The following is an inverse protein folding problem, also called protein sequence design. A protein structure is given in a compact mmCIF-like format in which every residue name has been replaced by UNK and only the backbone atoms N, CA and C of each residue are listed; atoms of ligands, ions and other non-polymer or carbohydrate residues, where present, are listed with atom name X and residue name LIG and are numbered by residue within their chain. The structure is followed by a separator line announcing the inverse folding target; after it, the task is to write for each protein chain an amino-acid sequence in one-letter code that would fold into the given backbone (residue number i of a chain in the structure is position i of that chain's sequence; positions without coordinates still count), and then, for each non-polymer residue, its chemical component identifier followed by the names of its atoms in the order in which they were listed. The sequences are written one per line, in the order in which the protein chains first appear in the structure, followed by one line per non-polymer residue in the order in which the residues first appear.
data_IF_630949657968
#
_entry.id   IF_630949657968
#
_cell.length_a   1.000
_cell.length_b   1.000
_cell.length_c   1.000
_cell.angle_alpha   90.00
_cell.angle_beta   90.00
_cell.angle_gamma   90.00
#
_symmetry.space_group_name_H-M   'P 1'
#
loop_
_entity.id
_entity.type
_entity.pdbx_description
1 polymer ?
#
# COMPACT_ATOMS: atom_id res chain seq x y z
N UNK A 1 -40.78 -5.29 1.40
CA UNK A 1 -39.74 -5.77 0.29
C UNK A 1 -40.28 -5.15 -0.79
N UNK A 2 -39.47 -3.91 -1.23
CA UNK A 2 -39.75 -3.29 -2.36
C UNK A 2 -38.38 -3.60 -3.06
N UNK A 3 -38.14 -4.88 -3.76
CA UNK A 3 -36.79 -4.48 -5.18
C UNK A 3 -36.97 -3.16 -5.75
N UNK A 4 -36.16 -2.27 -5.67
CA UNK A 4 -35.96 -1.72 -6.86
C UNK A 4 -35.78 -2.10 -7.76
N UNK A 5 -36.66 -2.53 -8.65
CA UNK A 5 -36.17 -3.05 -10.15
C UNK A 5 -35.76 -2.03 -11.03
N UNK A 6 -34.42 -2.16 -11.45
CA UNK A 6 -33.58 -0.88 -12.36
C UNK A 6 -33.95 -1.43 -13.66
N UNK A 7 -34.89 -0.76 -14.15
CA UNK A 7 -35.25 -0.45 -15.49
C UNK A 7 -33.96 -0.72 -16.60
N UNK A 8 -33.88 -1.48 -17.37
CA UNK A 8 -32.71 -1.06 -17.92
C UNK A 8 -33.85 -1.18 -19.42
N UNK A 9 -33.16 0.26 -20.22
CA UNK A 9 -33.12 0.52 -21.52
C UNK A 9 -31.93 1.07 -22.35
N UNK A 10 -32.12 0.02 -23.53
CA UNK A 10 -30.88 0.37 -24.79
C UNK A 10 -31.25 1.35 -25.66
N UNK A 11 -30.78 2.48 -25.51
CA UNK A 11 -30.69 3.48 -26.82
C UNK A 11 -30.60 2.75 -27.73
N UNK A 12 -31.16 2.95 -29.22
CA UNK A 12 -30.52 2.25 -30.45
C UNK A 12 -30.09 3.80 -31.18
N UNK A 13 -28.98 3.24 -32.38
CA UNK A 13 -28.84 4.22 -33.19
C UNK A 13 -29.76 5.04 -34.43
N UNK A 14 -30.93 4.50 -34.03
CA UNK A 14 -32.10 5.01 -34.75
C UNK A 14 -32.79 6.01 -33.96
N UNK A 15 -32.71 6.28 -32.99
CA UNK A 15 -32.88 7.24 -31.72
C UNK A 15 -34.36 6.54 -30.50
N UNK A 16 -34.58 5.24 -30.83
CA UNK A 16 -35.76 4.28 -30.49
C UNK A 16 -34.68 3.57 -28.96
N UNK A 17 -36.18 3.39 -27.89
CA UNK A 17 -35.79 2.94 -26.99
C UNK A 17 -36.09 1.64 -27.00
N UNK A 18 -35.19 0.79 -26.63
CA UNK A 18 -35.66 -0.86 -25.95
C UNK A 18 -35.86 -1.32 -24.49
N UNK A 19 -36.33 -2.25 -24.33
CA UNK A 19 -36.84 -3.04 -23.09
C UNK A 19 -36.36 -4.33 -22.69
N UNK A 20 -35.44 -4.42 -21.99
CA UNK A 20 -35.36 -6.48 -22.06
C UNK A 20 -36.09 -6.86 -20.75
N UNK A 21 -36.75 -6.24 -19.98
CA UNK A 21 -37.80 -7.10 -19.68
C UNK A 21 -39.43 -6.47 -20.03
N UNK A 22 -40.58 -7.32 -19.44
CA UNK A 22 -42.08 -7.11 -19.84
C UNK A 22 -42.13 -5.63 -19.61
N UNK A 23 -42.03 -5.34 -18.22
CA UNK A 23 -42.25 -3.75 -17.69
C UNK A 23 -41.22 -2.98 -18.80
N UNK A 24 -39.59 -2.95 -18.65
CA UNK A 24 -39.02 -2.44 -19.50
C UNK A 24 -39.43 -2.12 -20.94
N UNK A 25 -40.01 -3.05 -21.47
CA UNK A 25 -40.97 -2.97 -22.65
C UNK A 25 -42.07 -2.02 -22.81
N UNK A 26 -42.89 -2.16 -21.97
CA UNK A 26 -44.05 -1.21 -22.24
C UNK A 26 -43.56 0.45 -21.75
N UNK A 27 -42.36 0.69 -20.84
CA UNK A 27 -41.92 2.11 -20.72
C UNK A 27 -41.37 2.35 -21.77
N UNK A 28 -40.66 1.27 -22.95
CA UNK A 28 -39.86 1.53 -24.13
C UNK A 28 -41.11 2.14 -24.95
N UNK A 29 -41.94 1.84 -25.04
CA UNK A 29 -43.00 1.49 -26.12
C UNK A 29 -43.60 3.07 -25.63
N UNK A 30 -43.89 3.67 -24.29
CA UNK A 30 -44.79 4.90 -24.29
C UNK A 30 -43.72 5.89 -24.02
N UNK A 31 -42.22 5.87 -24.18
CA UNK A 31 -41.05 6.72 -24.38
C UNK A 31 -41.10 7.16 -25.96
N UNK A 32 -40.71 6.28 -26.68
CA UNK A 32 -41.08 6.03 -28.07
C UNK A 32 -42.26 6.73 -28.67
N UNK A 33 -43.01 6.63 -27.57
CA UNK A 33 -44.39 7.52 -28.23
C UNK A 33 -44.26 9.01 -28.27
N UNK A 34 -43.34 9.61 -27.58
CA UNK A 34 -43.21 10.97 -26.73
C UNK A 34 -41.99 11.89 -28.13
N UNK A 35 -42.65 12.43 -29.26
CA UNK A 35 -41.14 13.08 -29.69
C UNK A 35 -40.76 14.25 -28.76
N UNK A 36 -41.05 15.06 -27.88
CA UNK A 36 -40.76 15.92 -26.82
C UNK A 36 -39.43 15.08 -26.15
N UNK A 37 -39.78 13.88 -25.57
CA UNK A 37 -38.88 13.15 -25.15
C UNK A 37 -37.32 12.71 -26.02
N UNK A 38 -37.78 12.31 -27.05
CA UNK A 38 -36.52 11.38 -27.99
C UNK A 38 -35.86 12.80 -28.38
N UNK A 39 -36.57 13.92 -28.83
CA UNK A 39 -35.62 15.09 -29.40
C UNK A 39 -34.87 15.90 -28.27
N UNK A 40 -35.41 15.66 -27.49
CA UNK A 40 -34.71 16.35 -25.84
C UNK A 40 -33.22 15.44 -25.79
N UNK A 41 -33.62 14.07 -25.90
CA UNK A 41 -32.44 13.13 -25.32
C UNK A 41 -31.25 13.13 -26.43
N UNK A 42 -31.84 13.65 -27.58
CA UNK A 42 -31.11 14.00 -28.84
C UNK A 42 -30.03 15.26 -28.68
N UNK A 43 -30.50 16.01 -28.46
CA UNK A 43 -30.04 17.52 -27.95
C UNK A 43 -28.94 16.83 -26.91
N UNK A 44 -29.84 16.13 -25.56
CA UNK A 44 -28.47 15.87 -24.48
C UNK A 44 -26.93 15.22 -24.94
N UNK A 45 -27.30 14.32 -25.87
CA UNK A 45 -26.57 13.39 -26.83
C UNK A 45 -25.47 14.78 -26.90
N UNK A 46 -26.22 15.09 -28.16
CA UNK A 46 -25.25 16.35 -28.91
C UNK A 46 -24.58 17.31 -27.93
N UNK A 47 -25.11 17.28 -27.11
CA UNK A 47 -24.41 18.39 -25.74
C UNK A 47 -23.47 17.76 -25.26
N UNK A 48 -23.82 16.70 -24.90
CA UNK A 48 -22.58 15.96 -24.35
C UNK A 48 -21.53 15.39 -25.50
N UNK A 49 -21.49 15.23 -26.68
CA UNK A 49 -20.95 14.94 -27.42
C UNK A 49 -19.55 16.35 -28.24
N UNK A 50 -20.58 17.46 -27.62
CA UNK A 50 -19.96 18.72 -27.70
C UNK A 50 -18.95 19.36 -26.53
N UNK A 51 -19.68 18.48 -25.47
CA UNK A 51 -18.55 18.58 -24.63
C UNK A 51 -17.32 17.95 -24.24
N UNK A 52 -17.87 16.92 -24.71
CA UNK A 52 -16.29 15.87 -24.89
C UNK A 52 -14.89 16.05 -25.51
N UNK A 53 -15.56 17.34 -26.30
CA UNK A 53 -13.93 18.18 -26.78
C UNK A 53 -13.79 18.76 -25.98
N UNK A 54 -14.24 19.56 -25.10
CA UNK A 54 -14.23 20.66 -24.01
C UNK A 54 -13.38 19.64 -22.47
N UNK A 55 -14.28 18.52 -22.28
CA UNK A 55 -13.63 17.51 -21.23
C UNK A 55 -12.04 16.66 -21.89
N UNK A 56 -12.18 16.34 -23.07
CA UNK A 56 -10.98 15.59 -23.68
C UNK A 56 -9.68 16.08 -23.21
N UNK A 57 -9.29 17.46 -23.38
CA UNK A 57 -8.12 17.78 -23.05
C UNK A 57 -7.61 17.94 -21.25
N UNK A 58 -8.78 18.10 -20.28
CA UNK A 58 -8.80 17.18 -18.90
C UNK A 58 -8.61 16.20 -18.57
N UNK A 59 -9.02 14.64 -19.30
CA UNK A 59 -8.87 13.63 -19.30
C UNK A 59 -7.99 13.00 -20.53
N UNK A 60 -7.41 13.82 -21.04
CA UNK A 60 -6.15 13.58 -21.96
C UNK A 60 -4.66 13.74 -20.87
N UNK A 61 -4.56 14.47 -19.74
CA UNK A 61 -3.19 14.73 -19.18
C UNK A 61 -2.94 13.47 -17.93
N UNK A 62 -2.41 12.65 -18.61
CA UNK A 62 -1.23 11.43 -17.17
C UNK A 62 -1.16 12.29 -16.18
N UNK A 63 -0.95 11.66 -15.12
CA UNK A 63 -0.43 12.11 -13.74
C UNK A 63 0.49 10.73 -13.59
N UNK A 64 1.76 11.44 -13.61
CA UNK A 64 2.82 10.33 -12.69
C UNK A 64 2.76 9.36 -11.55
N UNK A 65 2.41 8.05 -11.39
CA UNK A 65 2.39 7.63 -10.55
C UNK A 65 3.74 7.72 -9.59
N UNK A 66 3.51 7.72 -7.94
CA UNK A 66 4.11 7.31 -7.17
C UNK A 66 4.77 6.83 -6.72
N UNK A 67 5.51 5.34 -6.81
CA UNK A 67 6.40 3.95 -6.74
C UNK A 67 7.19 3.98 -5.54
N UNK A 68 6.70 3.32 -4.43
CA UNK A 68 7.77 2.74 -3.26
C UNK A 68 7.65 1.28 -3.37
N UNK A 69 8.95 0.73 -3.45
CA UNK A 69 9.65 -0.37 -3.04
C UNK A 69 9.56 -0.88 -1.38
N UNK A 70 9.48 -2.08 -1.32
CA UNK A 70 9.24 -2.61 0.03
C UNK A 70 9.73 -4.27 0.17
N UNK A 71 10.11 -4.69 1.42
CA UNK A 71 10.07 -5.68 1.89
C UNK A 71 9.25 -6.14 2.40
N UNK A 72 8.62 -7.48 2.36
CA UNK A 72 7.53 -8.17 3.33
C UNK A 72 8.06 -8.93 3.87
N UNK A 73 8.21 -9.12 5.38
CA UNK A 73 7.92 -10.72 6.05
C UNK A 73 7.13 -11.73 5.43
N UNK A 74 7.97 -12.63 5.11
CA UNK A 74 7.19 -14.03 4.77
C UNK A 74 6.44 -14.38 6.49
N UNK A 75 5.29 -14.46 5.68
CA UNK A 75 4.54 -15.51 7.33
C UNK A 75 4.91 -16.95 8.21
N UNK A 76 5.73 -17.71 7.45
CA UNK A 76 6.68 -18.55 7.71
C UNK A 76 8.31 -18.61 6.85
N UNK A 77 8.57 -18.46 8.00
CA UNK A 77 10.09 -19.08 8.18
C UNK A 77 10.94 -19.99 6.99
N UNK A 78 10.07 -20.77 6.56
CA UNK A 78 10.53 -21.49 4.97
C UNK A 78 10.85 -20.69 3.63
N UNK A 79 9.78 -19.31 3.56
CA UNK A 79 9.78 -18.17 2.45
C UNK A 79 10.86 -17.10 2.54
N UNK A 80 11.74 -17.09 2.09
CA UNK A 80 12.55 -15.51 1.85
C UNK A 80 11.31 -14.77 1.55
N UNK A 81 11.80 -13.74 2.41
CA UNK A 81 10.77 -12.14 2.30
C UNK A 81 10.53 -12.03 1.07
N UNK A 82 9.30 -11.49 1.10
CA UNK A 82 8.76 -10.97 -0.36
C UNK A 82 9.05 -9.17 -1.06
N UNK A 83 9.44 -9.39 -1.89
CA UNK A 83 9.46 -7.41 -2.59
C UNK A 83 8.22 -6.97 -3.19
N UNK A 84 7.95 -5.81 -2.64
CA UNK A 84 6.73 -5.42 -3.15
C UNK A 84 7.09 -4.09 -4.02
N UNK A 85 6.41 -4.19 -5.43
CA UNK A 85 6.54 -2.67 -5.95
C UNK A 85 4.76 -2.36 -5.91
N UNK A 86 4.62 -0.88 -5.33
CA UNK A 86 3.04 -0.32 -4.90
C UNK A 86 3.52 0.77 -6.02
N UNK A 87 2.64 1.35 -6.94
CA UNK A 87 2.47 2.87 -7.53
C UNK A 87 0.70 3.21 -6.98
N UNK A 88 0.96 4.65 -6.24
CA UNK A 88 0.04 5.50 -6.12
C UNK A 88 -0.42 6.67 -6.89
N UNK A 89 -1.97 7.16 -6.24
CA UNK A 89 -1.54 8.61 -7.41
C UNK A 89 -1.97 9.02 -8.65
N UNK A 90 -1.82 8.26 -9.29
CA UNK A 90 -1.59 8.05 -10.85
C UNK A 90 -3.22 7.98 -11.76
N UNK A 91 -3.35 9.02 -12.59
CA UNK A 91 -4.19 8.49 -13.62
C UNK A 91 -3.64 8.42 -15.17
N UNK A 92 -4.26 7.89 -15.93
CA UNK A 92 -5.35 6.97 -15.81
C UNK A 92 -5.07 5.84 -15.08
N UNK A 93 -6.28 4.93 -14.80
CA UNK A 93 -5.88 3.80 -13.91
C UNK A 93 -4.81 2.54 -14.68
N UNK A 94 -5.15 2.57 -16.52
CA UNK A 94 -4.28 2.08 -16.98
C UNK A 94 -2.69 1.66 -16.59
N UNK A 95 -1.81 0.73 -16.20
CA UNK A 95 -0.69 0.59 -15.44
C UNK A 95 -0.15 -1.09 -15.82
N UNK A 96 1.23 -0.74 -16.37
CA UNK A 96 2.06 -2.33 -16.26
C UNK A 96 2.88 -2.30 -15.41
N UNK A 97 3.17 -3.03 -14.32
CA UNK A 97 3.97 -3.37 -13.04
C UNK A 97 5.12 -4.17 -13.54
N UNK A 98 6.22 -4.68 -13.34
CA UNK A 98 6.62 -5.72 -13.77
C UNK A 98 7.61 -5.95 -12.67
N UNK A 99 8.39 -6.89 -12.21
CA UNK A 99 9.96 -7.37 -11.85
C UNK A 99 10.68 -7.59 -12.69
N UNK A 100 12.07 -6.99 -12.74
CA UNK A 100 13.40 -7.72 -13.76
C UNK A 100 14.21 -7.74 -13.02
N UNK A 101 15.03 -9.12 -12.92
CA UNK A 101 16.54 -9.29 -11.94
C UNK A 101 17.49 -9.93 -13.35
N UNK A 102 18.43 -9.46 -13.11
CA UNK A 102 19.35 -9.45 -14.15
C UNK A 102 20.82 -10.06 -13.51
N UNK A 103 20.88 -11.53 -13.67
CA UNK A 103 21.75 -12.47 -13.61
C UNK A 103 21.29 -13.94 -14.16
N UNK A 104 21.92 -15.04 -14.29
CA UNK A 104 21.42 -16.03 -14.44
C UNK A 104 22.50 -17.17 -14.88
N UNK A 105 22.88 -17.81 -13.46
CA UNK A 105 22.89 -18.92 -13.32
C UNK A 105 23.93 -19.34 -11.70
N UNK A 106 23.33 -20.33 -10.91
CA UNK A 106 23.13 -21.00 -9.75
C UNK A 106 24.27 -20.10 -8.71
N UNK A 107 25.18 -19.21 -8.67
CA UNK A 107 25.81 -18.65 -7.68
C UNK A 107 25.49 -17.51 -8.03
N UNK A 108 24.67 -16.43 -6.95
CA UNK A 108 24.58 -15.32 -6.24
C UNK A 108 26.09 -14.16 -7.14
N UNK A 109 26.39 -13.81 -7.61
CA UNK A 109 27.06 -13.21 -8.43
C UNK A 109 27.28 -11.52 -7.84
N UNK A 110 28.01 -10.87 -6.97
CA UNK A 110 28.31 -9.27 -6.39
C UNK A 110 27.66 -8.63 -7.44
N UNK A 111 26.54 -7.94 -7.39
CA UNK A 111 25.92 -7.22 -8.43
C UNK A 111 24.74 -7.62 -8.88
N UNK A 112 23.67 -8.60 -8.66
CA UNK A 112 22.55 -8.65 -8.52
C UNK A 112 21.73 -7.49 -8.53
N UNK A 113 20.99 -6.89 -9.88
CA UNK A 113 20.92 -5.93 -9.57
C UNK A 113 18.64 -6.14 -9.68
N UNK A 114 18.25 -6.26 -8.92
CA UNK A 114 16.08 -6.26 -8.83
C UNK A 114 15.84 -4.80 -9.47
N UNK A 115 14.82 -4.50 -10.12
CA UNK A 115 14.58 -3.57 -10.84
C UNK A 115 12.68 -3.87 -11.04
N UNK A 116 11.93 -2.95 -10.11
CA UNK A 116 10.50 -2.47 -10.95
C UNK A 116 10.09 -1.94 -12.01
N UNK A 117 10.17 -2.16 -13.25
CA UNK A 117 9.27 -1.73 -14.57
C UNK A 117 8.23 -0.97 -14.61
N UNK A 118 7.51 -0.06 -14.31
CA UNK A 118 6.38 1.11 -14.62
C UNK A 118 6.48 1.47 -15.76
N UNK A 119 4.94 0.80 -17.00
CA UNK A 119 4.61 1.78 -17.86
C UNK A 119 3.46 2.31 -17.68
N UNK A 120 3.15 3.46 -17.99
CA UNK A 120 2.01 4.34 -17.63
C UNK A 120 1.98 5.35 -18.97
N UNK A 121 1.03 5.67 -19.14
CA UNK A 121 1.02 6.96 -20.02
C UNK A 121 1.12 7.94 -20.00
N UNK A 122 1.64 8.37 -18.45
CA UNK A 122 2.42 9.85 -18.43
C UNK A 122 4.02 9.74 -18.67
N UNK A 123 4.49 8.43 -19.16
CA UNK A 123 5.93 8.51 -19.31
C UNK A 123 6.15 7.80 -20.72
N UNK A 124 6.89 8.27 -21.66
CA UNK A 124 7.45 8.10 -22.58
C UNK A 124 8.01 7.06 -22.99
N UNK A 125 8.80 6.43 -21.92
CA UNK A 125 9.38 5.19 -21.61
C UNK A 125 9.39 4.65 -20.39
N UNK A 126 9.19 3.50 -20.16
CA UNK A 126 9.53 3.18 -18.96
C UNK A 126 10.11 3.08 -17.93
N UNK A 127 9.61 3.01 -16.89
CA UNK A 127 10.67 3.82 -15.50
C UNK A 127 11.16 2.75 -14.81
N UNK A 128 12.46 2.65 -14.11
CA UNK A 128 12.76 1.67 -13.65
C UNK A 128 13.23 2.02 -12.02
N UNK A 129 12.78 1.29 -11.46
CA UNK A 129 13.19 1.33 -9.65
C UNK A 129 13.94 0.30 -9.44
N UNK A 130 14.92 0.81 -9.15
CA UNK A 130 15.83 -0.02 -8.67
C UNK A 130 16.13 -0.68 -6.92
N UNK A 131 15.75 -1.98 -6.65
CA UNK A 131 16.26 -2.27 -5.61
C UNK A 131 17.82 -2.36 -4.58
N UNK A 132 17.59 -0.89 -4.07
CA UNK A 132 19.03 -1.55 -3.28
C UNK A 132 18.66 -1.99 -2.25
N UNK A 133 20.17 -2.61 -1.37
CA UNK A 133 19.80 -3.55 -0.22
C UNK A 133 20.29 -2.30 0.92
N UNK A 134 19.66 -2.46 1.69
CA UNK A 134 20.01 -1.76 3.08
C UNK A 134 21.47 -1.88 3.54
N UNK A 135 21.76 -0.44 3.57
CA UNK A 135 23.60 0.00 3.16
C UNK A 135 23.91 -0.98 4.38
N UNK A 136 24.80 -1.66 4.47
CA UNK A 136 25.84 -2.11 5.95
C UNK A 136 26.00 -1.38 6.54
N UNK A 137 26.35 0.01 6.49
CA UNK A 137 26.32 1.68 7.88
C UNK A 137 25.04 1.43 8.97
N UNK A 138 23.76 1.12 8.00
CA UNK A 138 22.60 1.20 8.53
C UNK A 138 22.32 -0.38 9.64
N UNK A 139 22.53 -1.49 8.71
CA UNK A 139 22.65 -2.72 9.72
C UNK A 139 23.66 -2.59 10.91
N UNK A 140 25.03 -1.86 10.42
CA UNK A 140 26.08 -1.65 11.51
C UNK A 140 25.35 -0.89 12.98
N UNK A 141 24.62 -0.24 12.22
CA UNK A 141 23.74 0.90 13.19
C UNK A 141 22.82 0.00 14.26
N UNK A 142 22.43 -0.90 13.25
CA UNK A 142 21.13 -1.62 14.47
C UNK A 142 21.84 -2.72 15.31
N UNK A 143 23.21 -3.37 14.42
CA UNK A 143 23.54 -4.59 15.42
C UNK A 143 24.28 -3.70 16.81
N UNK A 144 25.17 -2.29 16.79
CA UNK A 144 25.87 -1.96 17.68
C UNK A 144 24.54 -1.83 18.84
N UNK A 145 23.20 -1.22 17.88
CA UNK A 145 22.04 -0.83 18.91
C UNK A 145 22.44 -1.84 20.05
N UNK A 146 22.01 -3.03 19.38
CA UNK A 146 21.67 -4.31 20.39
C UNK A 146 22.50 -4.82 21.20
N UNK A 147 23.52 -4.64 20.85
CA UNK A 147 24.51 -5.14 21.62
C UNK A 147 24.68 -3.76 22.77
N UNK A 148 24.87 -2.84 22.57
CA UNK A 148 24.53 -1.45 23.30
C UNK A 148 23.91 -1.89 25.13
N UNK A 149 22.25 -1.98 24.09
CA UNK A 149 21.13 -2.34 25.39
C UNK A 149 21.24 -4.00 26.02
N UNK A 150 21.97 -5.06 25.40
CA UNK A 150 22.30 -6.19 26.13
C UNK A 150 23.29 -5.82 26.99
N UNK A 151 24.19 -5.33 27.06
CA UNK A 151 25.34 -4.63 27.65
C UNK A 151 24.81 -4.33 28.66
N UNK A 152 23.97 -3.09 28.80
CA UNK A 152 23.65 -2.26 29.19
C UNK A 152 22.46 -2.78 30.57
N UNK A 153 21.41 -4.27 30.20
CA UNK A 153 20.62 -4.65 30.93
C UNK A 153 21.64 -5.54 31.58
N UNK A 154 22.44 -6.32 31.11
CA UNK A 154 23.79 -6.70 32.17
C UNK A 154 24.62 -6.23 33.87
N UNK A 155 25.16 -4.87 32.77
CA UNK A 155 25.02 -4.27 34.32
C UNK A 155 24.56 -3.91 34.93
N UNK A 156 22.65 -3.74 34.69
CA UNK A 156 22.19 -3.25 35.60
C UNK A 156 21.53 -3.93 36.67
N UNK A 157 21.26 -5.45 36.13
CA UNK A 157 21.22 -6.93 36.93
C UNK A 157 22.19 -6.92 38.00
N UNK A 158 23.79 -7.07 37.32
CA UNK A 158 24.59 -7.37 38.18
C UNK A 158 24.79 -6.51 39.37
N UNK A 159 24.77 -5.11 39.21
CA UNK A 159 24.38 -3.85 39.95
C UNK A 159 23.60 -4.11 40.95
N UNK A 160 22.76 -4.46 40.45
CA UNK A 160 21.45 -4.69 41.31
C UNK A 160 21.45 -5.86 42.37
N UNK A 161 22.04 -6.90 41.82
CA UNK A 161 22.61 -8.27 43.07
C UNK A 161 23.69 -7.51 43.57
N UNK A 162 24.51 -7.11 43.02
CA UNK A 162 25.47 -6.57 43.82
C UNK A 162 24.62 -5.87 45.56
N UNK A 163 23.90 -4.64 44.89
CA UNK A 163 23.21 -3.63 45.87
C UNK A 163 22.54 -4.66 46.90
N UNK A 164 21.76 -5.90 46.12
CA UNK A 164 21.47 -6.79 47.48
C UNK A 164 22.12 -7.21 48.53
N UNK A 165 23.11 -7.64 47.76
CA UNK A 165 24.10 -8.86 48.75
C UNK A 165 24.56 -7.83 49.64
N UNK A 166 24.89 -6.22 49.16
CA UNK A 166 25.54 -5.59 49.90
C UNK A 166 24.86 -5.25 51.38
N UNK A 167 23.46 -4.78 50.94
CA UNK A 167 22.37 -4.84 51.64
C UNK A 167 22.01 -5.40 52.88
N UNK A 168 21.77 -6.64 52.64
CA UNK A 168 22.13 -7.86 53.15
C UNK A 168 23.17 -8.05 53.93
N UNK A 169 24.82 -7.93 53.77
CA UNK A 169 25.39 -7.75 54.52
C UNK A 169 26.08 -6.76 55.10
N UNK A 170 25.34 -5.51 55.14
CA UNK A 170 25.16 -4.42 56.01
C UNK A 170 23.86 -4.77 56.91
N UNK A 171 23.00 -5.32 56.70
CA UNK A 171 22.30 -5.62 57.75
C UNK A 171 23.06 -6.65 59.14
N UNK A 172 23.77 -7.40 58.70
CA UNK A 172 24.51 -8.45 59.84
C UNK A 172 25.65 -7.60 60.13
N UNK A 173 26.07 -6.42 60.06
CA UNK A 173 26.90 -5.82 61.26
C UNK A 173 26.08 -4.62 61.38
N UNK A 174 25.40 -4.48 62.57
CA UNK A 174 24.67 -3.28 62.92
C UNK A 174 25.58 -3.23 64.42
N UNK A 175 25.68 -2.00 64.93
CA UNK A 175 26.42 -1.45 65.97
C UNK A 175 26.14 -2.47 67.18
N UNK A 176 26.86 -3.60 67.55
CA UNK A 176 27.21 -3.71 68.91
C UNK A 176 26.24 -2.90 70.21
N UNK A 177 25.06 -3.81 70.57
CA UNK A 177 24.30 -2.99 71.93
C UNK A 177 25.43 -2.95 73.06
N UNK A 178 25.20 -1.91 73.55
CA UNK A 178 25.86 -1.70 74.83
C UNK A 178 25.35 -2.64 75.73
N UNK A 179 25.35 -3.68 76.49
CA UNK A 179 25.22 -4.52 77.56
C UNK A 179 25.13 -3.27 78.76
N UNK A 180 24.38 -2.41 78.90
CA UNK A 180 24.32 -2.02 80.33
C UNK A 180 23.86 -3.00 81.36
N UNK A 181 25.12 -3.09 82.64
CA UNK A 181 24.89 -3.88 83.56
C UNK A 181 24.67 -2.98 85.09
N UNK A 182 23.58 -3.31 85.34
CA UNK A 182 22.76 -2.49 86.59
C UNK A 182 23.48 -3.52 87.56
N UNK A 183 23.88 -3.20 89.04
CA UNK A 183 24.40 -4.13 90.25
C UNK A 183 22.42 -4.24 90.76
#
# INVERSE_FOLDING_TARGET
TSTQDVIYLEHSTLGNYTGYTEYAKEIADQLNKIPAFLEQERKNEETCRQNTIVFSDVFSKAVEPYVRLRSVEAASSKHPGMLVCSAYNFYPKQINVTWLRNGRRWHLIPGEKISCKVEHASFKEPMFYDWEPIPESERNKIAVGAAGLLLGLVFSITGLIYYKKNNTRKRMLGPELVKCSLT
#
